data_IF_623628124295
#
_entry.id   IF_623628124295
#
_cell.length_a   1.000
_cell.length_b   1.000
_cell.length_c   1.000
_cell.angle_alpha   90.00
_cell.angle_beta   90.00
_cell.angle_gamma   90.00
#
_symmetry.space_group_name_H-M   'P 1'
#
loop_
_entity.id
_entity.type
_entity.pdbx_description
1 polymer ?
#
# COMPACT_ATOMS: atom_id res chain seq x y z
N UNK A 1 3.35 1.90 -10.34
CA UNK A 1 2.78 0.64 -10.10
C UNK A 1 2.92 0.37 -8.60
N UNK A 2 1.74 -0.14 -7.81
CA UNK A 2 1.82 -0.17 -6.39
C UNK A 2 1.79 -1.82 -6.10
N UNK A 3 2.05 -2.29 -4.87
CA UNK A 3 1.75 -3.39 -4.81
C UNK A 3 0.71 -3.55 -3.29
N UNK A 4 0.22 -2.39 -3.21
CA UNK A 4 -0.54 -2.43 -1.98
C UNK A 4 -1.82 -3.26 -1.58
N UNK A 5 -2.52 -3.86 -2.73
CA UNK A 5 -3.20 -4.93 -2.35
C UNK A 5 -2.46 -5.96 -2.28
N UNK A 6 -1.69 -6.94 -3.40
CA UNK A 6 -1.10 -8.01 -3.43
C UNK A 6 -0.22 -8.57 -1.78
N UNK A 7 0.50 -8.09 -1.15
CA UNK A 7 0.86 -7.56 0.23
C UNK A 7 -0.34 -7.87 1.37
N UNK A 8 -1.34 -6.99 0.88
CA UNK A 8 -2.54 -6.99 2.06
C UNK A 8 -3.23 -8.38 1.83
N UNK A 9 -3.03 -8.87 1.07
CA UNK A 9 -4.05 -10.22 0.59
C UNK A 9 -3.13 -11.02 1.33
N UNK A 10 -1.27 -11.01 0.78
CA UNK A 10 -0.99 -12.25 1.17
C UNK A 10 -1.36 -12.28 2.40
N UNK A 11 -1.12 -11.13 3.35
CA UNK A 11 -0.30 -11.10 4.54
C UNK A 11 -2.20 -11.54 5.38
N UNK A 12 -3.26 -11.61 4.64
CA UNK A 12 -4.94 -12.04 5.11
C UNK A 12 -5.54 -10.85 5.72
N UNK A 13 -4.90 -9.42 5.73
CA UNK A 13 -5.21 -8.26 5.92
C UNK A 13 -6.49 -7.70 4.99
N UNK A 14 -7.86 -7.28 5.85
CA UNK A 14 -8.94 -6.76 4.74
C UNK A 14 -8.44 -5.35 4.48
N UNK A 15 -9.33 -4.53 3.14
CA UNK A 15 -8.85 -3.60 2.65
C UNK A 15 -9.96 -2.30 4.08
N UNK A 16 -10.18 -2.88 5.09
CA UNK A 16 -11.34 -2.88 6.37
C UNK A 16 -10.32 -2.56 6.97
N UNK A 17 -9.19 -3.66 7.53
CA UNK A 17 -8.52 -3.44 8.38
C UNK A 17 -7.64 -2.21 8.24
N UNK A 18 -7.33 -2.05 6.81
CA UNK A 18 -6.30 -1.14 6.29
C UNK A 18 -6.21 0.87 6.76
N UNK A 19 -7.64 1.09 6.18
CA UNK A 19 -7.84 2.05 6.21
C UNK A 19 -8.71 2.36 7.60
N UNK A 20 -8.97 1.73 8.52
CA UNK A 20 -9.34 2.37 9.72
C UNK A 20 -8.21 2.18 10.74
N UNK A 21 -7.06 1.27 10.62
CA UNK A 21 -5.43 1.48 11.05
C UNK A 21 -5.09 3.04 10.66
N UNK A 22 -5.06 3.40 9.96
CA UNK A 22 -4.83 4.75 9.25
C UNK A 22 -6.02 5.99 9.15
N UNK A 23 -7.23 5.32 10.04
CA UNK A 23 -8.15 6.65 9.89
C UNK A 23 -8.61 7.31 8.88
N UNK A 24 -8.34 6.87 7.28
CA UNK A 24 -8.84 6.89 6.18
C UNK A 24 -9.93 6.38 5.85
N UNK A 25 -10.94 6.99 4.82
CA UNK A 25 -11.82 6.85 4.22
C UNK A 25 -11.05 5.52 3.34
N UNK A 26 -12.56 4.78 3.17
CA UNK A 26 -12.25 3.65 2.08
C UNK A 26 -11.86 3.27 0.56
N UNK A 27 -11.94 4.75 0.27
CA UNK A 27 -12.26 5.07 -1.01
C UNK A 27 -10.60 5.59 -1.25
N UNK A 28 -10.17 6.15 -0.39
CA UNK A 28 -8.97 6.43 -0.74
C UNK A 28 -7.87 5.36 -0.47
N UNK A 29 -7.72 4.38 0.33
CA UNK A 29 -6.73 2.90 -0.59
C UNK A 29 -7.50 2.25 -1.66
N UNK A 30 -9.04 2.36 -1.99
CA UNK A 30 -9.09 1.94 -3.15
C UNK A 30 -8.77 2.46 -4.10
N UNK A 31 -8.49 3.91 -4.10
CA UNK A 31 -8.03 4.63 -5.34
C UNK A 31 -6.64 4.25 -5.54
N UNK A 32 -5.76 3.93 -4.57
CA UNK A 32 -4.19 3.45 -4.55
C UNK A 32 -4.16 2.20 -4.94
N UNK A 33 -4.94 1.25 -4.80
CA UNK A 33 -4.85 0.25 -4.61
C UNK A 33 -5.21 -0.03 -6.22
N UNK A 34 -6.25 0.84 -6.94
CA UNK A 34 -6.48 0.85 -8.38
C UNK A 34 -5.29 1.80 -9.16
N UNK A 35 -4.77 2.10 -8.71
CA UNK A 35 -3.74 3.26 -9.47
C UNK A 35 -4.20 4.45 -9.89
N UNK A 36 -5.68 4.90 -9.64
CA UNK A 36 -5.83 6.26 -9.83
C UNK A 36 -5.46 6.91 -9.19
N UNK A 37 -5.17 7.19 -7.98
CA UNK A 37 -4.33 7.97 -7.39
C UNK A 37 -2.89 7.65 -7.10
N UNK A 38 -1.78 8.08 -6.90
CA UNK A 38 -0.39 8.09 -6.07
C UNK A 38 -0.70 8.33 -5.05
N UNK A 39 -0.12 7.79 -4.18
CA UNK A 39 0.14 8.56 -2.55
C UNK A 39 1.30 9.18 -2.69
N UNK A 40 1.34 10.00 -1.87
CA UNK A 40 2.45 10.53 -1.32
C UNK A 40 3.64 9.67 -0.79
N UNK A 41 5.17 10.61 -0.82
CA UNK A 41 5.82 9.82 0.12
C UNK A 41 5.81 9.67 1.56
N UNK A 42 4.95 10.59 2.26
CA UNK A 42 4.39 10.78 3.52
C UNK A 42 3.23 9.50 3.86
N UNK A 43 2.37 9.18 2.81
CA UNK A 43 1.59 8.50 2.91
C UNK A 43 1.71 7.26 2.34
N UNK A 44 3.24 6.50 1.36
CA UNK A 44 3.58 5.57 1.44
C UNK A 44 4.02 5.03 2.24
N UNK A 45 5.09 5.71 2.90
CA UNK A 45 5.51 5.36 4.28
C UNK A 45 4.44 4.95 5.26
N UNK A 46 3.15 6.03 5.62
CA UNK A 46 2.16 5.38 6.93
C UNK A 46 1.19 4.22 6.08
N UNK A 47 1.43 3.50 5.19
CA UNK A 47 0.49 2.40 3.88
C UNK A 47 1.50 1.59 5.01
N UNK A 48 2.94 1.50 4.56
CA UNK A 48 4.12 0.15 4.69
C UNK A 48 3.55 -0.19 6.28
N UNK A 49 3.97 1.40 7.04
CA UNK A 49 3.92 1.24 9.03
C UNK A 49 2.50 0.56 8.88
N UNK A 50 1.54 0.77 8.58
CA UNK A 50 -0.29 0.28 8.62
C UNK A 50 0.04 -1.35 8.72
N UNK A 51 0.64 -1.58 6.99
CA UNK A 51 0.42 -2.93 6.76
C UNK A 51 1.38 -3.89 8.08
N UNK A 52 2.72 -3.36 8.20
CA UNK A 52 2.99 -4.17 9.30
C UNK A 52 2.71 -4.32 10.41
N UNK A 53 2.24 -3.20 10.96
CA UNK A 53 1.38 -3.44 12.22
C UNK A 53 0.74 -4.43 12.21
N UNK A 54 -0.25 -4.29 11.06
CA UNK A 54 -1.59 -5.28 10.99
C UNK A 54 -0.93 -6.92 10.65
N UNK A 55 0.45 -7.47 10.65
CA UNK A 55 0.89 -8.55 10.32
C UNK A 55 2.06 -8.59 8.82
N UNK A 56 1.29 -7.70 8.31
CA UNK A 56 2.42 -8.22 6.88
C UNK A 56 3.96 -7.72 7.11
N UNK A 57 5.35 -8.24 6.35
CA UNK A 57 6.32 -8.00 6.61
C UNK A 57 6.75 -7.32 5.04
N UNK A 58 6.69 -5.53 4.86
CA UNK A 58 7.09 -5.21 3.92
C UNK A 58 7.76 -4.16 3.89
N UNK A 59 8.66 -3.38 2.96
CA UNK A 59 9.27 -2.37 3.22
C UNK A 59 8.51 -1.40 2.00
N UNK A 60 9.16 -0.28 1.67
CA UNK A 60 8.59 0.44 0.46
C UNK A 60 9.15 0.56 -0.78
N UNK A 61 10.26 -0.56 -1.21
CA UNK A 61 10.75 -0.50 -2.47
C UNK A 61 9.68 -1.48 -2.50
N UNK A 62 9.27 -3.09 -2.00
CA UNK A 62 8.20 -3.91 -2.03
C UNK A 62 7.46 -2.90 -2.58
N UNK A 63 6.77 -2.70 -1.30
CA UNK A 63 4.98 -1.70 -1.23
C UNK A 63 5.28 -0.75 -3.08
N UNK A 64 6.08 -0.32 -3.26
CA UNK A 64 5.95 0.71 -3.98
C UNK A 64 7.44 0.51 -4.90
N UNK A 65 7.16 -0.64 -5.67
CA UNK A 65 8.53 -0.51 -6.69
C UNK A 65 9.03 0.80 -7.51
N UNK A 66 9.81 0.86 -8.11
CA UNK A 66 10.22 1.84 -9.07
C UNK A 66 9.94 1.25 -10.41
N UNK A 67 9.36 2.41 -10.74
CA UNK A 67 9.33 1.32 -12.71
C UNK A 67 10.59 1.05 -12.88
N UNK A 68 10.68 -0.22 -13.47
CA UNK A 68 11.69 -0.74 -13.73
C UNK A 68 12.70 -0.05 -15.26
N UNK A 69 13.71 0.56 -14.48
CA UNK A 69 14.40 1.46 -14.94
C UNK A 69 15.67 0.83 -16.13
N UNK A 70 14.97 -0.66 -16.56
CA UNK A 70 15.64 -1.64 -17.75
C UNK A 70 14.56 -1.94 -18.31
N UNK A 71 13.92 -0.49 -19.30
CA UNK A 71 13.29 -0.37 -20.43
C UNK A 71 14.66 0.99 -21.28
N UNK A 72 15.43 -0.05 -21.95
CA UNK A 72 16.50 0.94 -22.51
C UNK A 72 16.07 1.93 -23.90
#
# INVERSE_FOLDING_TARGET
MNRIREIREAAGIRQSDLYRKLKWGQSRIANYESGERTPSLSDARLIVSALNDLGASCDLAQAFPEPDQSAA
#
